data_IF_999184898285
#
_entry.id   IF_999184898285
#
_cell.length_a   1.000
_cell.length_b   1.000
_cell.length_c   1.000
_cell.angle_alpha   90.00
_cell.angle_beta   90.00
_cell.angle_gamma   90.00
#
_symmetry.space_group_name_H-M   'P 1'
#
loop_
_entity.id
_entity.type
_entity.pdbx_description
1 polymer ?
#
# COMPACT_ATOMS: atom_id res chain seq x y z
N UNK A 1 29.20 -13.03 -9.26
CA UNK A 1 28.72 -12.95 -8.05
C UNK A 1 27.45 -11.80 -8.48
N UNK A 2 26.35 -12.61 -7.40
CA UNK A 2 25.14 -12.24 -7.63
C UNK A 2 25.28 -10.60 -7.31
N UNK A 3 24.02 -9.89 -7.99
CA UNK A 3 23.69 -8.65 -7.66
C UNK A 3 22.67 -8.53 -6.44
N UNK A 4 23.24 -7.80 -5.52
CA UNK A 4 22.58 -7.73 -4.27
C UNK A 4 21.19 -7.10 -4.45
N UNK A 5 20.38 -6.98 -3.73
CA UNK A 5 19.04 -6.03 -3.75
C UNK A 5 19.09 -4.86 -4.19
N UNK A 6 19.70 -3.97 -3.39
CA UNK A 6 20.09 -2.24 -3.45
C UNK A 6 20.45 -2.27 -4.86
N UNK A 7 21.37 -3.27 -5.51
CA UNK A 7 22.45 -3.31 -6.49
C UNK A 7 21.20 -2.71 -7.27
N UNK A 8 20.06 -3.42 -7.78
CA UNK A 8 19.09 -3.84 -8.36
C UNK A 8 18.20 -2.65 -8.56
N UNK A 9 17.97 -2.42 -7.39
CA UNK A 9 16.96 -0.96 -6.75
C UNK A 9 17.38 0.18 -7.42
N UNK A 10 18.97 0.57 -6.88
CA UNK A 10 19.72 1.49 -7.60
C UNK A 10 19.57 1.61 -9.21
N UNK A 11 19.83 0.30 -9.75
CA UNK A 11 19.64 0.37 -11.28
C UNK A 11 18.21 0.36 -11.69
N UNK A 12 17.43 -0.11 -10.99
CA UNK A 12 16.07 0.42 -11.54
C UNK A 12 15.67 1.97 -11.27
N UNK A 13 15.74 2.27 -9.99
CA UNK A 13 15.49 4.06 -10.16
C UNK A 13 16.70 4.86 -10.75
N UNK A 14 17.64 4.39 -11.26
CA UNK A 14 18.20 5.07 -12.47
C UNK A 14 17.17 5.08 -13.64
N UNK A 15 16.29 4.81 -13.94
CA UNK A 15 15.50 4.68 -15.02
C UNK A 15 14.09 5.22 -14.80
N UNK A 16 14.07 5.77 -13.56
CA UNK A 16 12.41 6.02 -13.24
C UNK A 16 12.44 7.24 -13.43
N UNK A 17 10.79 7.36 -14.04
CA UNK A 17 10.31 8.96 -14.30
C UNK A 17 10.98 9.90 -13.45
N UNK A 18 11.33 11.12 -13.18
CA UNK A 18 11.65 12.22 -12.53
C UNK A 18 10.55 12.61 -12.49
N UNK A 19 9.57 12.78 -13.03
CA UNK A 19 8.64 14.49 -13.22
C UNK A 19 7.22 13.97 -12.15
N UNK A 20 6.88 15.13 -11.90
CA UNK A 20 6.40 15.10 -10.47
C UNK A 20 5.59 15.88 -10.91
N UNK A 21 4.17 15.74 -11.21
CA UNK A 21 2.60 16.55 -11.32
C UNK A 21 2.68 17.84 -10.40
N UNK A 22 2.23 18.61 -10.35
CA UNK A 22 1.97 20.14 -9.94
C UNK A 22 1.25 20.13 -9.28
N UNK A 23 0.34 19.00 -9.08
CA UNK A 23 -1.06 18.63 -8.11
C UNK A 23 -0.49 18.08 -7.32
N UNK A 24 0.68 17.30 -7.55
CA UNK A 24 0.75 16.37 -5.89
C UNK A 24 1.22 16.32 -4.96
N UNK A 25 0.08 16.09 -3.54
CA UNK A 25 0.34 16.89 -2.50
C UNK A 25 1.26 15.93 -1.49
N UNK A 26 1.44 15.06 -1.99
CA UNK A 26 2.63 14.25 -1.60
C UNK A 26 4.14 14.79 -1.88
N UNK A 27 4.54 15.78 -3.10
CA UNK A 27 5.48 16.17 -3.37
C UNK A 27 5.93 17.55 -2.14
N UNK A 28 5.41 17.66 -0.79
CA UNK A 28 5.24 18.58 0.18
C UNK A 28 6.92 18.84 0.67
N UNK A 29 7.13 20.73 0.65
CA UNK A 29 8.48 20.91 0.87
C UNK A 29 9.41 20.74 -0.46
N UNK A 30 9.17 20.68 -1.82
CA UNK A 30 9.93 20.66 -3.00
C UNK A 30 10.96 19.95 -2.99
N UNK A 31 11.21 19.07 -2.08
CA UNK A 31 11.97 17.73 -1.24
C UNK A 31 11.84 16.78 -2.24
N UNK A 32 12.72 16.97 -3.69
CA UNK A 32 12.74 16.01 -4.70
C UNK A 32 13.84 14.45 -4.03
N UNK A 33 14.48 14.71 -3.43
CA UNK A 33 15.28 12.96 -3.05
C UNK A 33 14.67 12.42 -1.91
N UNK A 34 13.69 13.36 -1.11
CA UNK A 34 13.14 12.39 -0.01
C UNK A 34 11.71 12.04 -0.75
N UNK A 35 11.42 12.59 -1.60
CA UNK A 35 10.43 11.81 -2.41
C UNK A 35 10.16 10.95 -3.16
N UNK A 36 11.85 10.96 -3.81
CA UNK A 36 12.21 9.82 -4.58
C UNK A 36 12.54 8.52 -3.68
N UNK A 37 13.29 8.77 -2.72
CA UNK A 37 13.84 7.97 -1.63
C UNK A 37 12.33 6.90 -1.37
N UNK A 38 11.29 7.55 -1.01
CA UNK A 38 9.75 6.54 -0.41
C UNK A 38 9.41 5.93 -1.46
N UNK A 39 9.54 6.15 -2.72
CA UNK A 39 9.50 5.80 -4.12
C UNK A 39 10.38 4.54 -4.09
N UNK A 40 11.75 4.42 -4.12
CA UNK A 40 13.07 3.62 -3.69
C UNK A 40 12.58 2.51 -2.57
N UNK A 41 12.31 2.62 -1.59
CA UNK A 41 11.80 1.81 0.15
C UNK A 41 11.10 1.12 -0.62
N UNK A 42 9.71 1.76 -1.59
CA UNK A 42 8.55 0.85 -1.84
C UNK A 42 8.90 -0.65 -2.72
N UNK A 43 9.66 0.01 -4.10
CA UNK A 43 10.24 -0.49 -4.94
C UNK A 43 11.06 -1.92 -4.13
N UNK A 44 11.59 -1.87 -2.85
CA UNK A 44 12.68 -2.28 -2.67
C UNK A 44 11.57 -3.53 -1.81
N UNK A 45 10.61 -3.24 -1.01
CA UNK A 45 9.78 -4.05 -0.46
C UNK A 45 9.22 -4.88 -1.47
N UNK A 46 8.98 -4.30 -2.44
CA UNK A 46 7.97 -5.21 -3.51
C UNK A 46 8.68 -6.18 -4.08
N UNK A 47 10.15 -6.00 -4.60
CA UNK A 47 10.84 -6.40 -5.09
C UNK A 47 11.29 -7.71 -3.87
N UNK A 48 11.28 -7.58 -2.39
CA UNK A 48 11.86 -8.29 -1.77
C UNK A 48 10.71 -9.40 -1.48
N UNK A 49 9.04 -8.65 -1.91
CA UNK A 49 8.20 -9.50 -1.69
C UNK A 49 8.01 -10.83 -2.73
N UNK A 50 8.29 -10.38 -3.96
CA UNK A 50 8.39 -10.92 -5.42
C UNK A 50 9.55 -12.20 -4.76
N UNK A 51 10.50 -11.46 -4.46
CA UNK A 51 11.78 -12.86 -4.66
C UNK A 51 11.34 -14.20 -3.23
N UNK A 52 10.56 -13.50 -2.27
CA UNK A 52 10.31 -14.47 -1.07
C UNK A 52 8.55 -15.18 -1.29
N UNK A 53 7.93 -14.85 -2.15
CA UNK A 53 7.00 -15.64 -3.00
C UNK A 53 7.19 -16.15 -4.02
N UNK A 54 8.27 -16.12 -4.78
CA UNK A 54 9.01 -17.22 -5.92
C UNK A 54 8.00 -16.58 -7.28
N UNK A 55 7.93 -14.96 -7.70
CA UNK A 55 7.12 -14.31 -7.87
C UNK A 55 7.94 -13.35 -8.75
N UNK A 56 8.89 -13.73 -10.02
CA UNK A 56 9.67 -12.69 -9.94
C UNK A 56 9.71 -11.49 -11.05
N UNK A 57 8.09 -11.81 -11.94
CA UNK A 57 7.99 -11.08 -13.34
C UNK A 57 6.42 -11.43 -13.15
N UNK A 58 5.73 -10.05 -12.27
CA UNK A 58 4.68 -10.08 -12.57
C UNK A 58 3.96 -9.23 -13.83
N UNK A 59 3.28 -9.72 -14.61
CA UNK A 59 2.43 -9.30 -15.98
C UNK A 59 1.19 -8.04 -15.58
N UNK A 60 1.01 -8.08 -14.50
CA UNK A 60 -0.43 -7.34 -14.47
C UNK A 60 -0.30 -6.68 -12.92
N UNK A 61 -0.20 -5.30 -12.66
CA UNK A 61 0.34 -4.49 -11.58
C UNK A 61 -0.83 -3.59 -11.18
N UNK A 62 -1.82 -3.64 -9.82
CA UNK A 62 -2.70 -2.53 -9.09
C UNK A 62 -1.91 -1.89 -8.44
N UNK A 63 -1.79 -0.89 -8.38
CA UNK A 63 -1.37 0.77 -7.73
C UNK A 63 -2.55 1.37 -7.45
N UNK A 64 -3.35 1.07 -5.53
CA UNK A 64 -3.93 1.26 -5.06
C UNK A 64 -4.10 2.27 -3.79
N UNK A 65 -4.92 3.33 -4.49
CA UNK A 65 -4.44 4.72 -3.51
C UNK A 65 -3.24 5.14 -3.89
N UNK A 66 -2.65 5.48 -5.60
CA UNK A 66 -1.74 5.74 -6.04
C UNK A 66 -1.34 6.87 -6.55
N UNK A 67 -2.23 8.04 -5.61
CA UNK A 67 -2.02 9.55 -5.90
C UNK A 67 -1.59 9.80 -7.58
N UNK A 68 -0.14 10.48 -7.27
CA UNK A 68 0.26 10.94 -8.59
C UNK A 68 1.25 10.19 -9.21
N UNK A 69 1.65 9.08 -8.57
CA UNK A 69 1.96 8.10 -9.06
C UNK A 69 3.44 7.99 -8.32
N UNK A 70 3.84 8.14 -7.17
CA UNK A 70 5.23 8.18 -6.33
C UNK A 70 5.71 6.99 -6.13
N UNK A 71 4.63 5.78 -6.41
CA UNK A 71 5.26 4.61 -6.29
C UNK A 71 5.13 3.65 -7.54
N UNK A 72 4.34 4.53 -8.47
CA UNK A 72 4.00 3.45 -9.86
C UNK A 72 5.80 3.85 -10.47
N UNK A 73 5.98 5.10 -10.41
CA UNK A 73 7.09 5.44 -11.21
C UNK A 73 8.26 4.43 -11.49
N UNK A 74 8.53 3.87 -10.02
CA UNK A 74 9.58 2.89 -9.59
C UNK A 74 8.73 1.25 -10.59
N UNK A 75 7.67 1.13 -9.93
CA UNK A 75 7.20 -0.06 -10.77
C UNK A 75 7.01 0.01 -11.97
N UNK A 76 6.75 0.94 -13.09
CA UNK A 76 6.81 1.35 -14.58
C UNK A 76 8.56 0.87 -14.84
N UNK A 77 9.43 1.55 -14.03
CA UNK A 77 10.81 1.27 -14.42
C UNK A 77 11.19 -0.19 -14.22
N UNK A 78 10.59 -0.53 -13.41
CA UNK A 78 11.03 -2.61 -12.97
C UNK A 78 9.81 -3.35 -13.85
N UNK A 79 9.09 -2.77 -14.16
CA UNK A 79 8.12 -3.97 -15.38
C UNK A 79 7.66 -3.16 -16.27
N UNK A 80 8.35 -2.60 -17.25
CA UNK A 80 8.30 -1.82 -18.32
C UNK A 80 7.45 -3.05 -18.92
N UNK A 81 7.08 -3.83 -19.35
CA UNK A 81 6.34 -4.54 -20.40
C UNK A 81 5.23 -4.97 -19.45
N UNK A 82 4.73 -4.59 -18.30
CA UNK A 82 3.24 -5.25 -17.67
C UNK A 82 2.44 -4.12 -17.50
N UNK A 83 1.28 -4.51 -17.33
CA UNK A 83 -0.23 -4.08 -17.91
C UNK A 83 0.08 -3.25 -16.31
N UNK A 84 0.07 -2.07 -16.13
CA UNK A 84 -0.23 -1.36 -14.55
C UNK A 84 -2.14 -0.93 -14.76
N UNK A 85 -2.22 -0.56 -13.59
CA UNK A 85 -3.34 -0.14 -13.10
C UNK A 85 -3.22 0.65 -11.80
N UNK A 86 -3.59 2.09 -12.50
CA UNK A 86 -3.80 3.20 -11.07
C UNK A 86 -5.32 2.98 -10.76
N UNK A 87 -5.28 3.32 -9.11
CA UNK A 87 -6.56 3.18 -8.62
C UNK A 87 -6.54 4.28 -7.39
N UNK A 88 -7.76 5.26 -8.04
CA UNK A 88 -7.39 6.49 -6.92
C UNK A 88 -9.26 7.21 -6.91
N UNK A 89 -9.27 7.58 -5.79
CA UNK A 89 -10.26 8.51 -6.08
C UNK A 89 -10.04 10.02 -6.73
N UNK A 90 -8.78 10.49 -6.80
CA UNK A 90 -8.64 12.11 -7.15
C UNK A 90 -8.51 11.86 -8.78
N UNK A 91 -9.50 11.73 -10.09
CA UNK A 91 -9.42 11.80 -11.12
C UNK A 91 -8.17 12.71 -11.82
N UNK A 92 -7.79 13.80 -11.17
CA UNK A 92 -6.20 14.41 -11.81
C UNK A 92 -5.04 13.74 -11.32
N UNK A 93 -5.14 12.89 -10.42
CA UNK A 93 -4.00 11.76 -10.14
C UNK A 93 -3.76 10.83 -10.84
N UNK A 94 -5.64 10.41 -11.27
CA UNK A 94 -5.17 9.23 -12.23
C UNK A 94 -5.07 9.80 -13.95
N UNK A 95 -5.42 10.91 -14.55
CA UNK A 95 -5.02 11.35 -15.18
C UNK A 95 -3.62 11.70 -15.75
N UNK A 96 -2.79 11.76 -14.71
CA UNK A 96 -1.34 12.21 -14.58
C UNK A 96 -0.72 10.56 -14.40
N UNK A 97 -1.04 9.69 -13.88
CA UNK A 97 -0.76 8.53 -13.86
C UNK A 97 -0.59 7.87 -15.62
N UNK A 98 -1.79 8.00 -16.14
CA UNK A 98 -2.66 7.63 -17.35
C UNK A 98 -1.22 8.35 -18.16
N UNK A 99 -1.13 9.51 -18.26
CA UNK A 99 -0.39 10.25 -19.37
C UNK A 99 1.59 9.49 -19.12
N UNK A 100 1.81 9.91 -18.31
CA UNK A 100 3.04 9.88 -17.23
C UNK A 100 3.76 8.43 -17.52
N UNK A 101 2.71 7.31 -17.13
CA UNK A 101 3.30 5.78 -16.94
C UNK A 101 2.67 5.13 -17.69
N UNK A 102 1.78 5.40 -18.10
CA UNK A 102 0.66 4.62 -19.52
C UNK A 102 -0.07 3.78 -18.52
N UNK A 103 -0.33 3.97 -17.24
CA UNK A 103 -1.68 3.55 -16.74
C UNK A 103 -2.92 3.41 -16.78
N UNK A 104 -3.45 2.32 -17.04
CA UNK A 104 -5.43 1.98 -16.56
C UNK A 104 -5.64 2.71 -15.88
N UNK A 105 -6.83 3.72 -15.68
CA UNK A 105 -7.26 4.07 -14.42
C UNK A 105 -8.22 3.70 -14.02
N UNK A 106 -8.92 3.45 -12.58
CA UNK A 106 -9.83 2.77 -12.25
C UNK A 106 -10.42 4.38 -11.18
N UNK A 107 -11.29 4.88 -11.17
CA UNK A 107 -11.84 5.27 -10.30
C UNK A 107 -12.13 4.52 -9.28
N UNK A 108 -11.36 5.19 -7.59
CA UNK A 108 -11.49 4.66 -6.31
C UNK A 108 -13.33 5.50 -5.70
N UNK A 109 -13.42 4.64 -4.43
CA UNK A 109 -14.69 4.95 -4.04
C UNK A 109 -13.93 5.11 -2.66
N UNK A 110 -14.75 5.37 -1.82
CA UNK A 110 -14.71 5.53 0.06
C UNK A 110 -15.36 3.70 0.02
N UNK A 111 -16.58 3.73 -0.67
CA UNK A 111 -16.95 2.40 -0.78
C UNK A 111 -16.73 1.16 -1.83
N UNK A 112 -16.10 0.63 -1.08
CA UNK A 112 -15.26 -0.43 -2.14
C UNK A 112 -16.13 -0.97 -3.46
N UNK A 113 -17.54 -1.35 -3.00
CA UNK A 113 -18.19 -1.61 -3.64
C UNK A 113 -18.83 -1.27 -4.66
N UNK A 114 -18.09 0.38 -4.78
CA UNK A 114 -18.22 0.93 -6.15
C UNK A 114 -17.13 1.43 -6.76
N UNK A 115 -16.07 0.44 -6.26
CA UNK A 115 -14.86 0.27 -7.08
C UNK A 115 -15.03 -0.89 -8.24
N UNK A 116 -14.56 -0.58 -9.90
CA UNK A 116 -14.66 -1.39 -10.44
C UNK A 116 -13.88 -2.51 -10.14
N UNK A 117 -14.39 -3.89 -10.08
CA UNK A 117 -13.43 -5.08 -9.75
C UNK A 117 -12.26 -5.55 -11.05
N UNK A 118 -11.38 -5.17 -10.42
CA UNK A 118 -10.10 -5.76 -10.98
C UNK A 118 -9.70 -7.09 -10.86
N UNK A 119 -9.31 -7.97 -12.15
CA UNK A 119 -9.28 -9.34 -11.74
C UNK A 119 -7.58 -9.76 -12.53
N UNK A 120 -7.03 -10.77 -12.23
CA UNK A 120 -6.12 -11.17 -12.61
C UNK A 120 -4.51 -10.79 -11.87
N UNK A 121 -4.67 -9.94 -10.80
CA UNK A 121 -3.45 -9.25 -10.93
C UNK A 121 -2.71 -9.90 -10.13
N UNK A 122 -1.46 -9.78 -10.71
CA UNK A 122 0.19 -10.34 -10.31
C UNK A 122 0.18 -9.59 -8.81
N UNK A 123 0.44 -8.96 -9.14
CA UNK A 123 0.92 -7.73 -7.95
C UNK A 123 0.29 -6.57 -7.68
N UNK A 124 -0.02 -6.35 -6.34
CA UNK A 124 -0.78 -5.61 -6.06
C UNK A 124 0.05 -4.71 -4.56
N UNK A 125 0.07 -3.01 -4.91
CA UNK A 125 0.62 -2.56 -4.29
C UNK A 125 -0.55 -2.01 -3.66
N UNK A 126 -0.40 -1.49 -2.03
CA UNK A 126 -1.49 -0.35 -1.31
C UNK A 126 -0.45 0.45 -0.50
N UNK A 127 -0.29 1.43 -0.84
CA UNK A 127 0.34 2.10 0.09
C UNK A 127 -0.40 3.22 0.63
N UNK A 128 -0.03 3.57 2.06
CA UNK A 128 -1.01 4.53 3.17
C UNK A 128 -2.43 4.61 3.07
N UNK A 129 -2.82 3.29 2.42
CA UNK A 129 -4.75 3.32 2.70
C UNK A 129 -4.88 2.85 3.62
N UNK A 130 -4.62 1.51 4.18
CA UNK A 130 -4.94 1.24 5.50
C UNK A 130 -4.68 1.85 6.57
N UNK A 131 -3.93 3.12 6.47
CA UNK A 131 -3.55 4.08 7.74
C UNK A 131 -4.53 4.68 7.41
N UNK A 132 -5.37 4.72 6.98
CA UNK A 132 -6.38 6.46 6.56
C UNK A 132 -7.91 5.55 7.18
N UNK A 133 -7.33 4.30 7.21
CA UNK A 133 -9.13 3.40 7.42
C UNK A 133 -9.71 3.09 9.05
N UNK A 134 -10.77 2.90 9.33
CA UNK A 134 -11.33 2.49 11.08
C UNK A 134 -11.42 0.96 10.57
N UNK A 135 -11.35 0.27 11.54
CA UNK A 135 -11.37 -1.41 11.61
C UNK A 135 -12.62 -2.05 10.87
N UNK A 136 -13.52 -0.90 10.48
CA UNK A 136 -14.87 -1.51 9.62
C UNK A 136 -14.34 -2.15 8.02
N UNK A 137 -13.56 -1.03 7.54
CA UNK A 137 -13.49 -0.95 6.37
C UNK A 137 -12.23 -1.35 5.90
N UNK A 138 -11.21 -2.06 6.59
CA UNK A 138 -10.17 -3.09 6.19
C UNK A 138 -10.68 -4.67 5.70
N UNK A 139 -11.75 -5.17 6.27
CA UNK A 139 -12.59 -6.21 5.48
C UNK A 139 -12.54 -6.42 4.54
N UNK A 140 -13.83 -5.27 4.11
CA UNK A 140 -14.09 -5.19 2.37
C UNK A 140 -13.05 -4.99 1.25
N UNK A 141 -11.97 -3.91 2.00
CA UNK A 141 -10.88 -3.69 1.14
C UNK A 141 -10.21 -4.84 0.76
N UNK A 142 -9.28 -5.81 2.23
CA UNK A 142 -9.15 -6.91 2.13
C UNK A 142 -9.66 -8.00 1.00
N UNK A 143 -10.94 -8.30 1.11
CA UNK A 143 -11.80 -9.00 0.34
C UNK A 143 -11.82 -8.70 -1.09
N UNK A 144 -11.66 -6.98 -1.52
CA UNK A 144 -11.96 -6.58 -2.39
C UNK A 144 -10.18 -6.88 -3.54
N UNK A 145 -9.16 -6.80 -2.70
CA UNK A 145 -7.67 -7.36 -3.02
C UNK A 145 -7.79 -8.91 -3.40
N UNK A 146 -7.89 -9.46 -2.22
CA UNK A 146 -8.37 -10.53 -2.09
C UNK A 146 -9.07 -11.16 -4.14
N UNK A 147 -10.19 -10.77 -3.97
CA UNK A 147 -10.60 -10.55 -5.79
C UNK A 147 -9.78 -10.21 -6.55
N UNK A 148 -9.26 -9.22 -6.69
CA UNK A 148 -8.51 -8.46 -7.59
C UNK A 148 -7.17 -9.35 -7.76
N UNK A 149 -6.89 -10.54 -6.95
CA UNK A 149 -5.37 -11.04 -7.29
C UNK A 149 -5.76 -12.17 -8.19
N UNK A 150 -4.41 -12.56 -8.78
CA UNK A 150 -4.43 -13.66 -9.67
C UNK A 150 -4.20 -14.91 -8.30
N UNK A 151 -4.58 -16.31 -9.00
CA UNK A 151 -4.44 -17.52 -7.83
C UNK A 151 -2.28 -17.56 -7.97
N UNK A 152 -1.95 -17.22 -6.67
CA UNK A 152 -1.00 -16.98 -6.38
C UNK A 152 -0.12 -15.67 -6.38
N UNK A 153 -1.08 -14.69 -6.93
CA UNK A 153 -1.11 -13.45 -6.71
C UNK A 153 0.00 -12.91 -5.38
N UNK A 154 0.04 -11.33 -5.55
CA UNK A 154 0.65 -11.20 -4.32
C UNK A 154 0.47 -9.63 -4.20
N UNK A 155 0.25 -9.63 -2.63
CA UNK A 155 -0.25 -8.12 -2.33
C UNK A 155 0.59 -7.38 -1.17
N UNK A 156 1.30 -6.72 -1.02
CA UNK A 156 2.04 -5.18 -0.73
C UNK A 156 1.39 -4.52 0.43
N UNK A 157 1.30 -4.50 0.91
CA UNK A 157 0.34 -3.76 2.24
C UNK A 157 1.01 -2.89 2.85
N UNK A 158 0.40 -1.27 3.40
CA UNK A 158 1.52 -1.07 4.45
C UNK A 158 0.16 -0.32 5.70
N UNK A 159 1.37 -0.59 6.60
CA UNK A 159 0.26 0.05 8.22
C UNK A 159 0.92 0.86 8.99
N UNK A 160 0.46 1.37 9.47
CA UNK A 160 1.17 2.30 11.15
C UNK A 160 0.81 1.40 12.06
N UNK A 161 2.34 0.91 12.74
CA UNK A 161 2.70 0.25 13.45
C UNK A 161 3.30 0.77 14.67
N UNK A 162 4.12 -0.07 15.64
CA UNK A 162 4.84 0.16 16.53
C UNK A 162 5.31 1.63 16.71
N UNK A 163 6.50 1.87 15.42
CA UNK A 163 7.40 3.03 15.52
C UNK A 163 6.29 4.38 15.49
N UNK A 164 5.10 3.89 14.63
CA UNK A 164 4.54 5.16 14.57
C UNK A 164 3.61 5.28 16.06
N UNK A 165 3.10 4.36 16.83
CA UNK A 165 2.81 4.57 17.91
C UNK A 165 3.56 5.37 18.86
N UNK A 166 5.22 5.15 18.79
CA UNK A 166 6.27 5.61 19.98
C UNK A 166 6.24 6.82 19.62
N UNK A 167 6.34 7.42 18.46
CA UNK A 167 6.32 8.36 17.68
C UNK A 167 5.26 9.98 18.01
N UNK A 168 4.42 8.82 17.86
CA UNK A 168 2.84 9.68 18.47
C UNK A 168 2.89 9.72 20.21
N UNK A 169 3.23 8.82 20.80
CA UNK A 169 3.67 9.28 22.41
C UNK A 169 4.86 10.38 22.67
N UNK A 170 5.59 10.38 21.76
CA UNK A 170 6.95 11.27 21.49
C UNK A 170 6.73 12.71 21.53
N UNK A 171 5.08 12.82 20.69
CA UNK A 171 4.59 14.49 20.52
C UNK A 171 4.78 14.36 19.27
N UNK A 172 4.83 13.39 18.13
CA UNK A 172 4.96 13.77 16.79
C UNK A 172 3.37 14.19 16.01
N UNK A 173 3.26 15.00 15.36
CA UNK A 173 2.19 15.63 15.29
C UNK A 173 1.89 14.99 13.84
N UNK A 174 0.52 14.19 13.91
CA UNK A 174 0.41 13.08 12.93
C UNK A 174 -1.57 13.86 12.09
N UNK A 175 -1.53 15.26 12.39
CA UNK A 175 -3.18 15.94 11.94
C UNK A 175 -4.12 15.79 13.04
N UNK A 176 -3.80 15.18 14.39
CA UNK A 176 -4.66 14.92 15.05
C UNK A 176 -4.66 16.03 16.17
N UNK A 177 -5.88 16.00 17.31
CA UNK A 177 -5.28 17.09 18.17
C UNK A 177 -4.86 16.26 18.97
N UNK A 178 -4.46 17.06 20.58
CA UNK A 178 -3.81 15.92 21.35
C UNK A 178 -4.63 14.95 22.39
N UNK A 179 -6.14 15.85 21.98
CA UNK A 179 -7.45 14.69 22.38
C UNK A 179 -7.47 13.28 21.76
N UNK A 180 -7.27 13.74 20.71
CA UNK A 180 -7.98 12.81 19.53
C UNK A 180 -6.73 11.77 19.42
N UNK A 181 -4.91 12.24 19.52
CA UNK A 181 -4.15 11.75 19.45
C UNK A 181 -4.33 10.51 21.02
N UNK A 182 -4.60 11.00 21.78
CA UNK A 182 -4.40 9.99 23.49
C UNK A 182 -5.31 9.11 23.13
N UNK A 183 -6.62 8.91 22.62
CA UNK A 183 -7.96 8.36 22.48
C UNK A 183 -7.33 7.11 21.38
N UNK A 184 -6.64 7.52 20.33
CA UNK A 184 -6.00 6.71 19.36
C UNK A 184 -5.18 5.83 20.11
N UNK A 185 -4.07 6.39 20.76
CA UNK A 185 -2.92 5.48 21.41
C UNK A 185 -3.83 4.81 22.39
N UNK A 186 -4.72 5.06 23.18
CA UNK A 186 -5.51 4.37 24.06
C UNK A 186 -5.67 3.42 23.87
N UNK A 187 -6.86 3.25 22.86
CA UNK A 187 -7.55 2.30 21.84
C UNK A 187 -6.61 1.00 21.62
N UNK A 188 -5.35 1.93 20.68
CA UNK A 188 -4.38 0.98 20.03
C UNK A 188 -3.68 0.20 21.65
N UNK A 189 -3.46 0.40 22.60
CA UNK A 189 -2.82 -0.34 23.70
C UNK A 189 -3.54 -1.22 23.83
N UNK A 190 -5.15 -0.68 24.10
CA UNK A 190 -6.25 -1.54 24.77
C UNK A 190 -6.47 -2.88 23.96
N UNK A 191 -6.55 -2.97 22.38
CA UNK A 191 -6.82 -3.87 21.54
C UNK A 191 -6.19 -4.08 20.29
N UNK A 192 -5.13 -3.32 20.30
CA UNK A 192 -3.71 -3.42 19.22
C UNK A 192 -4.56 -2.73 18.23
N UNK A 193 -5.46 -1.71 18.17
CA UNK A 193 -6.21 -1.08 17.19
C UNK A 193 -6.36 0.33 17.64
N UNK A 194 -6.14 1.43 16.81
CA UNK A 194 -6.49 3.02 17.14
C UNK A 194 -6.50 3.30 16.30
N UNK A 195 -7.82 4.43 16.07
CA UNK A 195 -8.52 5.36 14.85
C UNK A 195 -8.57 6.96 15.73
N UNK A 196 -8.85 7.34 14.60
CA UNK A 196 -9.42 8.77 14.94
C UNK A 196 -9.30 9.39 13.53
N UNK A 197 -10.67 9.89 13.09
CA UNK A 197 -11.02 10.83 11.85
C UNK A 197 -9.71 12.31 11.76
N UNK A 198 -9.79 12.57 10.79
CA UNK A 198 -9.49 14.13 10.81
C UNK A 198 -10.45 15.14 11.33
N UNK A 199 -9.86 16.34 11.35
CA UNK A 199 -10.74 17.32 12.02
C UNK A 199 -11.21 17.66 10.89
N UNK A 200 -13.03 17.54 10.60
CA UNK A 200 -13.61 18.00 9.35
C UNK A 200 -14.00 16.92 8.55
N UNK A 201 -13.15 15.88 8.06
CA UNK A 201 -13.65 14.76 7.58
C UNK A 201 -13.69 13.58 8.20
N UNK A 202 -15.20 13.19 8.48
CA UNK A 202 -16.09 11.82 8.67
C UNK A 202 -15.35 10.64 7.87
N UNK A 203 -15.12 9.67 8.39
CA UNK A 203 -14.55 8.60 7.89
C UNK A 203 -13.11 8.89 7.43
N UNK A 204 -12.66 9.31 7.38
CA UNK A 204 -11.20 10.34 6.82
C UNK A 204 -9.78 10.41 8.44
N UNK A 205 -9.42 9.30 8.50
CA UNK A 205 -8.20 9.93 9.62
C UNK A 205 -7.09 8.90 9.53
N UNK A 206 -6.73 8.88 10.70
CA UNK A 206 -5.46 8.04 10.80
C UNK A 206 -5.30 6.96 11.82
N UNK A 207 -5.11 5.68 11.49
CA UNK A 207 -4.90 4.37 12.25
C UNK A 207 -3.74 4.11 13.10
N UNK A 208 -3.44 3.08 13.69
CA UNK A 208 -2.36 2.80 14.43
C UNK A 208 -3.05 1.10 14.52
N UNK A 209 -2.19 0.24 13.64
CA UNK A 209 -2.27 -1.08 13.76
C UNK A 209 -1.12 -2.08 14.09
N UNK A 210 -1.02 -2.57 15.70
CA UNK A 210 -0.29 -3.68 15.93
C UNK A 210 0.26 -4.85 14.98
N UNK A 211 1.26 -5.62 15.39
CA UNK A 211 1.39 -6.64 13.93
C UNK A 211 0.14 -7.61 14.16
N UNK A 212 -0.25 -8.00 15.43
CA UNK A 212 -0.87 -8.99 15.71
C UNK A 212 -2.74 -8.71 15.12
N UNK A 213 -2.90 -7.77 15.26
CA UNK A 213 -4.11 -7.48 14.62
C UNK A 213 -4.52 -7.00 13.14
N UNK A 214 -3.18 -6.16 12.44
CA UNK A 214 -3.55 -6.27 11.52
C UNK A 214 -3.17 -7.75 10.48
N UNK A 215 -2.11 -8.59 10.89
CA UNK A 215 -2.25 -10.10 9.93
C UNK A 215 -3.79 -10.59 10.57
N UNK A 216 -4.19 -11.15 11.64
CA UNK A 216 -5.70 -11.14 12.23
C UNK A 216 -6.89 -10.38 11.31
N UNK A 217 -6.77 -9.54 11.33
CA UNK A 217 -7.53 -8.68 9.93
C UNK A 217 -7.32 -9.54 8.42
N UNK A 218 -6.20 -9.43 7.68
CA UNK A 218 -5.88 -10.27 6.73
C UNK A 218 -6.51 -11.25 6.44
N UNK A 219 -5.95 -12.38 7.37
CA UNK A 219 -6.25 -13.36 7.38
C UNK A 219 -7.95 -14.00 7.54
N UNK A 220 -8.45 -13.01 7.81
CA UNK A 220 -10.31 -12.91 7.32
C UNK A 220 -10.94 -12.69 6.33
N UNK A 221 -9.85 -12.58 5.29
CA UNK A 221 -10.14 -12.77 4.19
C UNK A 221 -10.05 -14.13 3.34
N UNK A 222 -11.02 -14.80 2.75
CA UNK A 222 -10.91 -16.38 2.73
C UNK A 222 -9.54 -17.12 2.22
N UNK A 223 -8.71 -15.63 1.34
CA UNK A 223 -8.00 -16.92 0.03
C UNK A 223 -6.91 -16.15 0.41
N UNK A 224 -6.22 -15.04 1.50
CA UNK A 224 -5.14 -14.65 1.66
C UNK A 224 -4.84 -15.28 2.93
N UNK A 225 -3.11 -15.59 2.75
CA UNK A 225 -2.36 -16.34 3.82
C UNK A 225 -0.95 -15.26 3.34
N UNK A 226 -0.40 -15.13 4.90
CA UNK A 226 0.60 -14.08 5.21
C UNK A 226 1.80 -14.96 4.22
N UNK A 227 2.40 -14.21 4.01
CA UNK A 227 3.96 -14.27 3.23
C UNK A 227 5.22 -13.84 4.39
N UNK A 228 4.89 -12.49 4.70
CA UNK A 228 6.26 -11.74 5.16
C UNK A 228 5.25 -10.59 6.22
N UNK A 229 5.86 -9.84 7.06
CA UNK A 229 5.61 -8.99 7.86
C UNK A 229 6.64 -7.92 8.40
N UNK A 230 7.20 -6.99 8.25
CA UNK A 230 8.39 -6.19 8.51
C UNK A 230 7.98 -4.58 8.91
N UNK A 231 8.29 -4.91 10.42
CA UNK A 231 8.10 -3.19 10.74
C UNK A 231 8.73 -2.28 10.27
N UNK A 232 8.56 -1.02 10.13
CA UNK A 232 8.80 0.49 9.78
C UNK A 232 9.57 0.23 8.37
N UNK A 233 9.56 -0.79 7.86
CA UNK A 233 9.96 -1.12 6.40
C UNK A 233 10.18 -0.61 5.43
N UNK A 234 8.80 0.52 5.26
CA UNK A 234 8.62 1.49 4.10
C UNK A 234 8.98 2.91 4.55
N UNK A 235 10.01 3.47 4.34
CA UNK A 235 10.09 5.16 4.64
C UNK A 235 10.82 5.20 6.36
N UNK A 236 11.03 3.71 6.86
CA UNK A 236 11.29 3.93 8.30
C UNK A 236 9.81 4.38 8.63
N UNK A 237 8.48 4.47 8.32
CA UNK A 237 7.74 5.05 9.01
C UNK A 237 6.89 3.82 9.12
N UNK A 238 5.99 3.04 7.88
CA UNK A 238 5.24 2.05 7.95
C UNK A 238 6.05 0.69 7.61
N UNK A 239 4.59 0.05 8.41
CA UNK A 239 5.19 -1.65 8.36
C UNK A 239 4.71 -2.04 6.93
N UNK A 240 5.23 -3.11 6.30
CA UNK A 240 5.40 -3.34 5.27
C UNK A 240 4.54 -4.87 5.65
N UNK A 241 3.39 -5.17 5.33
CA UNK A 241 2.92 -6.49 5.36
C UNK A 241 2.31 -7.19 4.15
N UNK A 242 3.25 -8.61 3.73
CA UNK A 242 2.98 -9.40 2.26
C UNK A 242 1.68 -9.97 2.50
N UNK A 243 0.72 -10.47 1.42
CA UNK A 243 -0.38 -11.51 1.25
C UNK A 243 -0.11 -12.30 0.31
N UNK A 244 -0.80 -13.77 0.04
CA UNK A 244 -0.45 -13.99 -0.99
C UNK A 244 -1.88 -14.78 -1.17
N UNK A 245 -2.76 -14.22 -2.76
CA UNK A 245 -3.90 -15.51 -2.33
C UNK A 245 -3.19 -17.05 -3.18
N UNK A 246 -4.13 -17.56 -2.19
CA UNK A 246 -3.70 -19.35 -2.36
C UNK A 246 -4.33 -19.91 -3.83
N UNK A 247 -3.43 -20.54 -4.40
CA UNK A 247 -3.46 -21.21 -5.73
C UNK A 247 -4.79 -22.24 -6.26
N UNK A 248 -4.54 -22.77 -4.24
CA UNK A 248 -6.14 -23.78 -4.63
C UNK A 248 -7.02 -23.45 -4.44
N UNK A 249 -7.79 -21.93 -3.56
CA UNK A 249 -8.86 -21.23 -3.55
C UNK A 249 -9.93 -21.57 -4.40
N UNK A 250 -9.81 -22.00 -6.04
CA UNK A 250 -11.00 -22.56 -6.93
C UNK A 250 -11.39 -23.98 -6.01
N UNK A 251 -10.57 -24.58 -5.47
CA UNK A 251 -10.69 -26.31 -5.55
C UNK A 251 -11.66 -25.80 -3.75
N UNK A 252 -11.41 -25.14 -3.32
CA UNK A 252 -12.58 -25.32 -2.09
C UNK A 252 -13.79 -25.16 -2.04
N UNK A 253 -14.10 -24.51 -2.76
CA UNK A 253 -15.58 -23.87 -3.21
C UNK A 253 -16.52 -25.13 -3.86
N UNK A 254 -16.01 -26.40 -4.06
CA UNK A 254 -16.67 -27.22 -4.66
C UNK A 254 -16.68 -28.71 -3.48
N UNK A 255 -16.50 -28.65 -2.33
CA UNK A 255 -16.09 -29.64 -1.45
C UNK A 255 -17.07 -29.18 -0.30
#
# INVERSE_FOLDING_TARGET
>A
MSETLDETVAGIMARASTTIADGDSMFAGNNVEHYLSVSRDALRAVLAALQVTGRPKPKRLLDFGCGYGRVLRSLRAAFPAAELIACDIDPAALASCAEVFGARAVIGSPDVDHIEQVTGVDLLWCGSVLTHLDAPHWGPLLRYFSRALAPGGVAVVTTHGRRMAMRAEAGKDYGLDARATDRMLAAYKACGFGYNDYAGNDGYGISLSSPGWAVQRALEAPDLRLAGYDEAAWDLHQDVMVLVKDANATLKADL
#
